data_IF_132032286569
#
_entry.id   IF_132032286569
#
_cell.length_a   1.000
_cell.length_b   1.000
_cell.length_c   1.000
_cell.angle_alpha   90.00
_cell.angle_beta   90.00
_cell.angle_gamma   90.00
#
_symmetry.space_group_name_H-M   'P 1'
#
loop_
_entity.id
_entity.type
_entity.pdbx_description
1 polymer ?
#
# COMPACT_ATOMS: atom_id res chain seq x y z
N UNK A 1 -2.74 17.22 -10.88
CA UNK A 1 -2.41 16.72 -12.49
C UNK A 1 -1.16 16.27 -12.30
N UNK A 2 0.03 17.31 -12.77
CA UNK A 2 1.57 16.80 -12.70
C UNK A 2 1.84 15.90 -11.64
N UNK A 3 1.48 16.14 -10.60
CA UNK A 3 2.14 15.50 -9.34
C UNK A 3 1.66 14.02 -9.38
N UNK A 4 0.28 13.54 -10.12
CA UNK A 4 -0.09 12.24 -9.72
C UNK A 4 0.43 11.65 -10.92
N UNK A 5 0.87 12.63 -11.88
CA UNK A 5 1.66 11.96 -12.89
C UNK A 5 2.99 11.39 -13.25
N UNK A 6 3.47 12.07 -12.73
CA UNK A 6 5.05 11.70 -11.64
C UNK A 6 5.01 10.62 -10.70
N UNK A 7 3.84 10.55 -9.82
CA UNK A 7 3.52 9.10 -9.23
C UNK A 7 3.61 7.99 -9.87
N UNK A 8 2.43 8.64 -10.45
CA UNK A 8 2.52 7.24 -11.15
C UNK A 8 3.40 6.23 -12.62
N UNK A 9 4.19 7.63 -12.80
CA UNK A 9 5.50 6.98 -13.56
C UNK A 9 6.26 6.41 -12.50
N UNK A 10 6.66 6.39 -11.81
CA UNK A 10 7.70 6.14 -10.49
C UNK A 10 7.41 4.58 -10.35
N UNK A 11 5.88 4.38 -9.90
CA UNK A 11 5.29 3.17 -9.62
C UNK A 11 5.43 2.26 -11.16
N UNK A 12 5.12 2.94 -12.08
CA UNK A 12 5.05 1.74 -13.34
C UNK A 12 6.80 1.39 -13.42
N UNK A 13 7.65 2.12 -12.98
CA UNK A 13 8.70 1.93 -13.88
C UNK A 13 9.65 0.96 -12.96
N UNK A 14 9.33 1.37 -11.53
CA UNK A 14 9.69 0.07 -10.51
C UNK A 14 8.79 -1.44 -10.63
N UNK A 15 7.43 -1.21 -10.92
CA UNK A 15 7.02 -2.62 -11.44
C UNK A 15 7.81 -2.86 -12.63
N UNK A 16 7.91 -2.28 -13.65
CA UNK A 16 8.72 -3.10 -14.91
C UNK A 16 10.31 -3.81 -14.25
N UNK A 17 10.82 -2.52 -13.29
CA UNK A 17 12.60 -3.30 -12.77
C UNK A 17 11.74 -4.73 -11.89
N UNK A 18 11.05 -4.79 -11.14
CA UNK A 18 10.69 -6.26 -10.53
C UNK A 18 10.48 -7.02 -11.16
N UNK A 19 9.62 -6.96 -12.37
CA UNK A 19 8.93 -7.95 -13.47
C UNK A 19 10.19 -8.55 -14.22
N UNK A 20 11.30 -7.72 -14.62
CA UNK A 20 12.33 -7.89 -15.25
C UNK A 20 13.02 -8.19 -14.98
N UNK A 21 13.40 -8.23 -13.55
CA UNK A 21 14.91 -9.05 -12.55
C UNK A 21 15.12 -9.99 -13.02
N UNK A 22 13.45 -11.27 -13.27
CA UNK A 22 13.60 -12.58 -12.66
C UNK A 22 14.20 -13.06 -13.91
N UNK A 23 13.52 -12.19 -15.05
CA UNK A 23 14.72 -12.79 -16.30
C UNK A 23 15.85 -12.76 -16.73
N UNK A 24 16.22 -11.41 -16.27
CA UNK A 24 18.15 -11.71 -16.58
C UNK A 24 18.52 -12.55 -15.96
N UNK A 25 18.37 -13.18 -15.38
CA UNK A 25 19.47 -14.72 -14.90
C UNK A 25 18.98 -15.14 -16.06
N UNK A 26 18.52 -16.09 -16.18
CA UNK A 26 18.08 -16.73 -17.23
C UNK A 26 19.23 -16.49 -18.65
N UNK A 27 19.53 -15.46 -19.26
CA UNK A 27 20.48 -14.92 -19.99
C UNK A 27 21.60 -15.31 -19.74
N UNK A 28 22.15 -16.02 -18.54
CA UNK A 28 23.04 -15.99 -17.82
C UNK A 28 23.53 -17.55 -17.92
N UNK A 29 22.13 -18.15 -17.62
CA UNK A 29 22.35 -19.75 -17.17
C UNK A 29 22.18 -20.32 -18.42
N UNK A 30 21.09 -19.96 -19.36
CA UNK A 30 20.72 -21.14 -20.68
C UNK A 30 22.42 -20.96 -21.82
N UNK A 31 22.67 -19.72 -22.30
CA UNK A 31 23.74 -20.01 -22.85
C UNK A 31 24.71 -20.83 -22.41
N UNK A 32 25.08 -20.96 -21.62
CA UNK A 32 26.24 -22.04 -21.20
C UNK A 32 26.01 -23.72 -21.56
N UNK A 33 24.54 -23.62 -21.04
CA UNK A 33 24.04 -24.83 -21.02
C UNK A 33 23.46 -25.39 -22.50
N UNK A 34 23.12 -24.71 -23.85
CA UNK A 34 22.95 -24.60 -24.83
C UNK A 34 24.58 -25.24 -25.58
N UNK A 35 25.97 -24.54 -24.96
CA UNK A 35 27.14 -24.27 -25.94
C UNK A 35 28.09 -25.96 -24.98
N UNK A 36 27.30 -26.35 -24.39
CA UNK A 36 27.53 -27.65 -23.90
C UNK A 36 27.22 -28.82 -24.97
N UNK A 37 26.02 -29.02 -25.48
CA UNK A 37 25.58 -29.16 -26.28
C UNK A 37 26.40 -29.54 -27.57
N UNK A 38 26.54 -30.84 -28.51
CA UNK A 38 27.31 -31.78 -29.13
C UNK A 38 28.94 -31.03 -29.39
N UNK A 39 29.31 -30.91 -28.05
CA UNK A 39 30.77 -30.05 -28.18
C UNK A 39 30.95 -29.00 -28.76
N UNK A 40 29.91 -28.05 -28.09
CA UNK A 40 30.41 -26.80 -29.71
C UNK A 40 31.02 -25.84 -29.27
N UNK A 41 30.78 -26.10 -27.73
CA UNK A 41 31.99 -24.95 -27.04
C UNK A 41 33.56 -25.26 -27.15
N UNK A 42 33.87 -26.37 -27.17
CA UNK A 42 35.17 -27.61 -27.97
C UNK A 42 35.18 -26.76 -29.20
N UNK A 43 34.10 -26.84 -30.20
CA UNK A 43 34.62 -26.49 -31.60
C UNK A 43 34.69 -25.03 -32.28
N UNK A 44 34.00 -23.92 -31.17
CA UNK A 44 33.79 -22.74 -30.96
C UNK A 44 34.03 -21.62 -29.95
N UNK A 45 35.27 -21.95 -29.54
CA UNK A 45 35.79 -21.32 -28.25
C UNK A 45 35.88 -19.71 -28.07
N UNK A 46 35.98 -19.57 -28.69
CA UNK A 46 36.69 -17.81 -28.68
C UNK A 46 35.14 -17.21 -29.20
N UNK A 47 34.05 -18.05 -29.85
CA UNK A 47 32.65 -17.25 -30.04
C UNK A 47 31.98 -17.49 -28.59
N UNK A 48 32.13 -18.60 -28.06
CA UNK A 48 31.34 -18.86 -27.01
C UNK A 48 31.69 -18.42 -25.81
N UNK A 49 32.99 -17.97 -25.61
CA UNK A 49 33.40 -17.35 -24.69
C UNK A 49 33.22 -15.63 -24.95
N UNK A 50 33.55 -15.37 -25.94
CA UNK A 50 32.57 -14.12 -26.58
C UNK A 50 30.94 -13.51 -25.76
N UNK A 51 30.21 -14.56 -26.48
CA UNK A 51 28.86 -14.44 -26.05
C UNK A 51 28.48 -14.21 -24.68
N UNK A 52 29.04 -15.54 -23.78
CA UNK A 52 29.20 -15.80 -22.56
C UNK A 52 29.46 -14.42 -21.53
N UNK A 53 30.98 -13.71 -22.09
CA UNK A 53 31.60 -12.80 -21.42
C UNK A 53 30.58 -11.57 -21.94
N UNK A 54 29.80 -11.51 -22.72
CA UNK A 54 28.83 -9.96 -23.59
C UNK A 54 27.50 -9.94 -22.78
N UNK A 55 27.10 -11.56 -22.30
CA UNK A 55 25.95 -11.56 -21.81
C UNK A 55 26.03 -11.67 -20.47
N UNK A 56 26.99 -12.19 -19.70
CA UNK A 56 27.31 -11.77 -18.28
C UNK A 56 27.23 -10.01 -17.85
N UNK A 57 27.92 -10.17 -18.96
CA UNK A 57 28.69 -7.90 -18.28
C UNK A 57 27.25 -7.25 -18.49
N UNK A 58 26.44 -7.52 -19.69
CA UNK A 58 25.14 -6.73 -19.79
C UNK A 58 24.03 -7.28 -18.54
N UNK A 59 23.96 -8.47 -18.37
CA UNK A 59 23.13 -8.76 -16.78
C UNK A 59 23.90 -8.44 -15.88
N UNK A 60 24.89 -8.00 -15.08
CA UNK A 60 25.82 -7.71 -14.56
C UNK A 60 25.55 -6.21 -14.40
N UNK A 61 25.32 -5.60 -15.35
CA UNK A 61 25.13 -4.29 -15.47
C UNK A 61 23.65 -4.20 -14.86
N UNK A 62 22.30 -4.73 -15.53
CA UNK A 62 21.22 -4.36 -15.29
C UNK A 62 21.17 -4.85 -13.97
N UNK A 63 21.53 -5.65 -13.33
CA UNK A 63 21.48 -6.30 -11.47
C UNK A 63 21.86 -5.05 -10.80
N UNK A 64 22.91 -4.46 -11.17
CA UNK A 64 23.63 -3.40 -10.42
C UNK A 64 22.98 -1.89 -10.83
N UNK A 65 22.12 -1.73 -12.19
CA UNK A 65 21.74 -0.53 -12.31
C UNK A 65 20.59 -0.59 -11.55
N UNK A 66 19.41 -2.07 -11.63
CA UNK A 66 18.45 -1.93 -10.96
C UNK A 66 18.53 -1.76 -8.80
N UNK A 67 20.12 -2.46 -8.61
CA UNK A 67 19.98 -1.96 -7.23
C UNK A 67 20.09 -0.56 -7.13
N UNK A 68 21.33 -0.02 -7.30
CA UNK A 68 21.62 1.57 -7.44
C UNK A 68 20.32 2.41 -7.58
N UNK A 69 19.70 2.27 -8.92
CA UNK A 69 18.83 3.02 -8.84
C UNK A 69 17.49 3.11 -7.99
N UNK A 70 17.47 2.37 -6.55
CA UNK A 70 17.00 2.25 -5.85
C UNK A 70 16.84 3.88 -4.81
N UNK A 71 18.23 3.47 -4.62
CA UNK A 71 19.17 4.24 -3.96
C UNK A 71 19.20 6.52 -4.49
N UNK A 72 18.89 6.21 -5.89
CA UNK A 72 18.98 7.31 -6.45
C UNK A 72 18.08 8.49 -6.19
N UNK A 73 18.23 9.79 -5.74
CA UNK A 73 17.40 10.57 -6.29
C UNK A 73 16.33 10.80 -7.40
N UNK A 74 14.95 11.40 -6.70
CA UNK A 74 13.97 11.32 -7.81
C UNK A 74 14.51 12.36 -8.97
N UNK A 75 15.35 13.50 -8.57
CA UNK A 75 15.52 14.14 -10.06
C UNK A 75 16.15 13.56 -11.25
N UNK A 76 16.86 12.64 -10.97
CA UNK A 76 17.53 11.41 -11.84
C UNK A 76 16.74 10.33 -12.42
N UNK A 77 15.07 10.15 -12.01
CA UNK A 77 14.27 9.22 -12.35
C UNK A 77 14.17 9.52 -14.19
N UNK A 78 14.14 10.34 -14.84
CA UNK A 78 14.27 10.08 -16.00
C UNK A 78 15.02 9.44 -16.61
N UNK A 79 16.80 9.73 -16.41
CA UNK A 79 17.77 9.16 -16.92
C UNK A 79 17.92 7.68 -17.06
N UNK A 80 17.33 7.41 -15.23
CA UNK A 80 17.18 5.71 -14.78
C UNK A 80 16.66 5.20 -15.82
N UNK A 81 15.68 5.99 -15.75
CA UNK A 81 14.96 4.94 -16.81
C UNK A 81 14.82 4.72 -18.09
N UNK A 82 15.85 6.09 -18.95
CA UNK A 82 16.34 5.62 -19.96
C UNK A 82 17.21 4.93 -20.07
N UNK A 83 18.14 4.10 -19.24
CA UNK A 83 19.09 3.50 -19.33
C UNK A 83 18.72 2.12 -19.12
N UNK A 84 17.68 1.88 -18.26
CA UNK A 84 16.34 0.75 -17.74
C UNK A 84 16.30 0.13 -19.18
N UNK A 85 15.71 1.17 -19.35
CA UNK A 85 14.84 1.34 -21.35
C UNK A 85 15.91 0.68 -22.15
N UNK A 86 16.94 1.52 -22.29
CA UNK A 86 17.77 1.07 -23.48
C UNK A 86 18.85 -0.28 -23.01
N UNK A 87 19.06 -0.42 -22.15
CA UNK A 87 19.56 -1.72 -21.44
C UNK A 87 18.73 -3.05 -21.49
N UNK A 88 17.54 -2.93 -21.92
CA UNK A 88 16.59 -4.01 -22.17
C UNK A 88 16.57 -4.35 -23.48
N UNK A 89 16.59 -2.94 -24.47
CA UNK A 89 15.89 -3.44 -25.35
C UNK A 89 17.71 -3.70 -26.15
N UNK A 90 18.62 -3.26 -25.88
CA UNK A 90 19.86 -3.67 -26.06
C UNK A 90 20.45 -5.19 -25.87
N UNK A 91 19.70 -5.83 -24.59
CA UNK A 91 20.24 -7.46 -24.19
C UNK A 91 19.07 -7.93 -25.20
N UNK A 92 17.69 -7.50 -25.90
CA UNK A 92 17.04 -8.21 -26.69
C UNK A 92 17.66 -8.39 -27.93
N UNK A 93 18.13 -7.14 -28.57
CA UNK A 93 19.04 -7.14 -29.99
C UNK A 93 20.27 -7.64 -29.79
N UNK A 94 21.08 -7.82 -28.55
CA UNK A 94 22.48 -8.61 -28.70
C UNK A 94 22.14 -10.55 -28.68
N UNK A 95 20.76 -10.68 -28.13
CA UNK A 95 20.16 -11.88 -28.43
C UNK A 95 19.89 -12.13 -29.60
N UNK A 96 18.65 -11.42 -29.85
CA UNK A 96 18.34 -11.68 -31.68
C UNK A 96 19.66 -11.67 -32.23
N UNK A 97 20.63 -10.80 -32.13
CA UNK A 97 21.60 -11.32 -33.73
C UNK A 97 22.69 -11.98 -33.24
N UNK A 98 22.75 -12.85 -31.93
CA UNK A 98 23.08 -14.03 -31.35
C UNK A 98 22.44 -15.03 -32.21
N UNK A 99 21.30 -15.39 -31.82
CA UNK A 99 20.21 -16.22 -32.46
C UNK A 99 20.13 -16.17 -33.99
N UNK A 100 20.01 -15.23 -34.55
CA UNK A 100 20.55 -15.04 -36.42
C UNK A 100 21.61 -15.08 -36.53
N UNK A 101 23.27 -15.06 -35.78
CA UNK A 101 24.62 -15.69 -36.24
C UNK A 101 24.47 -17.26 -36.49
N UNK A 102 23.79 -17.92 -34.80
CA UNK A 102 23.42 -19.47 -35.27
C UNK A 102 22.39 -19.97 -36.57
N UNK A 103 21.53 -19.26 -36.51
CA UNK A 103 20.80 -19.93 -38.14
C UNK A 103 21.96 -19.90 -39.24
N UNK A 104 22.72 -18.53 -39.27
CA UNK A 104 23.39 -18.47 -40.52
C UNK A 104 24.80 -19.85 -40.74
N UNK A 105 25.18 -19.22 -39.56
CA UNK A 105 26.68 -20.06 -39.68
C UNK A 105 27.13 -21.16 -38.76
N UNK A 106 25.95 -21.65 -38.09
CA UNK A 106 26.10 -22.80 -37.46
C UNK A 106 25.75 -23.98 -38.13
N UNK A 107 26.22 -25.14 -37.94
CA UNK A 107 25.86 -26.52 -39.11
C UNK A 107 25.42 -27.97 -38.17
N UNK A 108 25.17 -27.18 -36.85
CA UNK A 108 24.55 -28.07 -35.63
C UNK A 108 22.86 -27.62 -35.45
N UNK A 109 22.71 -28.53 -36.23
CA UNK A 109 20.86 -28.60 -36.02
C UNK A 109 20.69 -28.43 -34.34
N UNK A 110 20.92 -28.73 -33.68
CA UNK A 110 20.66 -29.02 -32.49
C UNK A 110 20.84 -27.84 -31.59
N UNK A 111 21.75 -27.36 -32.01
CA UNK A 111 22.53 -25.92 -31.18
C UNK A 111 21.20 -24.69 -31.88
N UNK A 112 20.98 -24.75 -33.47
CA UNK A 112 20.18 -24.33 -33.78
C UNK A 112 18.45 -24.09 -33.19
N UNK A 113 17.94 -25.23 -33.15
CA UNK A 113 17.03 -25.14 -32.59
C UNK A 113 17.15 -24.97 -30.92
N UNK A 114 17.46 -25.39 -30.30
CA UNK A 114 17.50 -24.49 -28.64
C UNK A 114 17.51 -22.93 -28.55
N UNK A 115 18.28 -22.60 -29.62
CA UNK A 115 19.07 -21.15 -29.80
C UNK A 115 17.70 -21.00 -30.01
N UNK A 116 16.62 -21.18 -30.80
CA UNK A 116 15.18 -20.93 -31.30
C UNK A 116 14.34 -20.63 -30.81
N UNK A 117 13.88 -22.21 -29.82
CA UNK A 117 12.88 -22.16 -28.74
C UNK A 117 13.41 -21.53 -27.36
N UNK A 118 14.94 -21.23 -27.02
CA UNK A 118 15.00 -20.05 -26.51
C UNK A 118 14.57 -18.50 -26.57
N UNK A 119 14.66 -18.36 -27.68
CA UNK A 119 14.17 -16.79 -28.16
C UNK A 119 12.87 -16.76 -28.38
N UNK A 120 12.29 -17.70 -28.70
CA UNK A 120 10.58 -17.49 -28.58
C UNK A 120 10.51 -17.67 -26.94
N UNK A 121 10.99 -18.44 -26.12
CA UNK A 121 10.93 -17.94 -24.61
C UNK A 121 11.08 -16.56 -24.06
N UNK A 122 12.05 -16.45 -24.29
CA UNK A 122 12.29 -15.01 -24.18
C UNK A 122 11.70 -13.90 -24.57
N UNK A 123 10.85 -14.27 -25.90
CA UNK A 123 10.44 -13.30 -26.47
C UNK A 123 8.88 -12.89 -25.75
N UNK A 124 8.28 -14.07 -25.42
CA UNK A 124 7.23 -14.27 -24.65
C UNK A 124 7.21 -14.03 -22.94
N UNK A 125 8.76 -14.38 -22.37
CA UNK A 125 8.40 -13.79 -20.84
C UNK A 125 8.82 -11.95 -21.17
N UNK A 126 9.66 -11.61 -21.58
CA UNK A 126 9.87 -10.36 -22.17
C UNK A 126 8.81 -9.80 -22.01
N UNK A 127 7.62 -10.11 -23.03
CA UNK A 127 6.73 -9.30 -23.38
C UNK A 127 5.51 -8.94 -22.81
N UNK A 128 5.67 -10.15 -21.55
CA UNK A 128 4.63 -10.28 -20.52
C UNK A 128 5.26 -9.32 -19.57
N UNK A 129 6.51 -9.10 -19.10
CA UNK A 129 7.00 -8.36 -18.32
C UNK A 129 7.23 -6.94 -18.60
N UNK A 130 6.56 -6.63 -20.12
CA UNK A 130 7.03 -5.26 -20.16
C UNK A 130 5.76 -4.52 -20.48
N UNK A 131 4.34 -5.14 -20.85
CA UNK A 131 3.11 -5.39 -20.68
C UNK A 131 2.84 -3.15 -20.48
N UNK A 132 3.29 -3.42 -19.00
CA UNK A 132 2.46 -1.80 -18.35
C UNK A 132 2.77 -1.04 -19.50
N UNK A 133 4.20 -0.93 -20.39
CA UNK A 133 4.56 0.06 -21.18
C UNK A 133 4.74 -0.58 -22.70
N UNK A 134 4.00 -0.40 -23.03
CA UNK A 134 3.51 -1.33 -24.79
C UNK A 134 4.74 -0.77 -25.78
N UNK A 135 5.56 0.35 -25.35
CA UNK A 135 6.41 0.59 -26.97
C UNK A 135 7.53 -0.35 -26.95
N UNK A 136 7.69 -0.77 -25.30
CA UNK A 136 8.63 -0.96 -24.83
C UNK A 136 8.98 -2.91 -24.93
N UNK A 137 7.39 -3.13 -24.89
CA UNK A 137 7.04 -4.52 -25.41
C UNK A 137 7.40 -4.68 -26.59
N UNK A 138 6.63 -3.86 -27.36
CA UNK A 138 7.27 -4.01 -28.78
C UNK A 138 8.06 -3.85 -29.18
N UNK A 139 9.04 -2.58 -28.74
CA UNK A 139 10.74 -2.34 -29.07
C UNK A 139 11.29 -3.59 -28.64
N UNK A 140 10.93 -4.59 -27.56
CA UNK A 140 11.61 -5.69 -27.00
C UNK A 140 11.36 -6.65 -28.16
N UNK A 141 10.27 -6.60 -28.48
CA UNK A 141 9.56 -8.19 -29.39
C UNK A 141 10.38 -7.69 -31.14
N UNK A 142 10.28 -6.81 -31.70
CA UNK A 142 10.90 -6.71 -32.82
C UNK A 142 12.65 -6.50 -32.37
N UNK A 143 13.16 -5.85 -31.88
CA UNK A 143 14.84 -5.82 -31.32
C UNK A 143 15.28 -7.88 -31.30
N UNK A 144 14.25 -8.39 -30.82
CA UNK A 144 14.89 -9.95 -30.72
C UNK A 144 14.23 -10.74 -31.78
N UNK A 145 12.99 -10.60 -32.50
CA UNK A 145 12.79 -11.79 -33.52
C UNK A 145 13.20 -10.83 -35.01
N UNK A 146 13.30 -10.04 -35.07
CA UNK A 146 13.89 -9.31 -36.79
C UNK A 146 15.10 -9.47 -36.97
N UNK A 147 16.20 -9.76 -36.11
CA UNK A 147 17.42 -10.02 -36.81
C UNK A 147 17.53 -12.24 -37.25
N UNK A 148 16.76 -12.94 -35.93
CA UNK A 148 16.29 -14.21 -36.59
C UNK A 148 15.62 -14.57 -37.81
N UNK A 149 14.34 -13.70 -37.99
CA UNK A 149 13.62 -13.36 -39.37
C UNK A 149 14.30 -13.49 -40.71
N UNK A 150 15.32 -11.93 -40.48
CA UNK A 150 16.31 -11.63 -41.69
C UNK A 150 16.77 -13.47 -42.14
N UNK A 151 17.47 -13.60 -40.71
CA UNK A 151 18.56 -14.91 -41.03
C UNK A 151 17.77 -15.69 -41.38
N UNK A 152 16.34 -16.57 -41.42
CA UNK A 152 15.85 -17.79 -41.86
C UNK A 152 15.37 -17.03 -43.00
N UNK A 153 15.10 -15.71 -43.90
CA UNK A 153 14.96 -15.66 -45.31
C UNK A 153 16.37 -15.53 -45.87
N UNK A 154 17.58 -14.82 -45.64
CA UNK A 154 18.22 -15.14 -46.21
C UNK A 154 18.90 -16.47 -46.40
N UNK A 155 18.82 -17.35 -45.55
CA UNK A 155 19.54 -19.21 -45.77
C UNK A 155 18.35 -19.29 -46.76
N UNK A 156 17.45 -19.30 -47.21
CA UNK A 156 16.29 -19.57 -47.99
C UNK A 156 15.86 -21.10 -47.66
N UNK A 157 16.40 -21.89 -46.66
CA UNK A 157 15.85 -23.07 -46.66
C UNK A 157 14.89 -23.08 -46.54
N UNK A 158 14.31 -22.43 -45.19
CA UNK A 158 13.05 -22.80 -44.35
C UNK A 158 12.44 -21.47 -44.34
N UNK A 159 11.72 -20.88 -45.73
CA UNK A 159 10.52 -19.95 -45.55
C UNK A 159 9.74 -19.58 -44.74
N UNK A 160 8.99 -20.97 -44.42
CA UNK A 160 7.80 -21.26 -43.35
C UNK A 160 7.96 -21.25 -42.39
N UNK A 161 9.07 -21.22 -41.72
CA UNK A 161 9.88 -20.77 -40.55
C UNK A 161 9.85 -19.00 -40.39
N UNK A 162 10.17 -18.62 -41.17
CA UNK A 162 10.38 -17.09 -41.31
C UNK A 162 8.91 -16.28 -40.97
N UNK A 163 7.67 -16.85 -42.23
CA UNK A 163 6.61 -16.57 -41.80
C UNK A 163 6.23 -17.02 -40.79
N UNK A 164 6.30 -18.25 -39.65
CA UNK A 164 5.47 -18.75 -38.25
C UNK A 164 6.01 -17.78 -37.47
N UNK A 165 7.58 -17.17 -38.00
CA UNK A 165 8.22 -16.15 -36.80
C UNK A 165 7.24 -14.84 -36.84
N UNK A 166 6.75 -14.49 -38.02
CA UNK A 166 6.06 -13.41 -38.48
C UNK A 166 5.04 -13.64 -37.96
N UNK A 167 4.61 -14.28 -38.01
CA UNK A 167 3.44 -14.55 -37.13
C UNK A 167 2.96 -14.78 -35.64
N UNK A 168 3.96 -15.51 -35.20
CA UNK A 168 4.14 -15.31 -33.87
C UNK A 168 4.34 -14.02 -33.17
N UNK A 169 5.66 -13.03 -34.06
CA UNK A 169 6.00 -11.69 -33.81
C UNK A 169 4.54 -10.89 -33.95
N UNK A 170 3.66 -10.86 -34.50
CA UNK A 170 2.01 -10.14 -34.51
C UNK A 170 1.58 -10.66 -33.88
N UNK A 171 1.28 -11.94 -33.35
CA UNK A 171 0.61 -12.53 -32.20
C UNK A 171 1.04 -11.43 -31.04
N UNK A 172 2.52 -11.57 -30.63
CA UNK A 172 2.77 -10.99 -29.70
C UNK A 172 2.50 -9.51 -29.07
N UNK A 173 2.53 -8.65 -30.27
CA UNK A 173 1.98 -7.49 -30.07
C UNK A 173 0.54 -7.69 -29.95
N UNK A 174 -0.57 -8.30 -30.76
CA UNK A 174 -2.01 -8.22 -30.14
C UNK A 174 -1.70 -8.31 -28.60
N UNK A 175 -1.28 -9.51 -28.18
CA UNK A 175 -1.40 -9.85 -26.79
C UNK A 175 -0.79 -8.40 -25.77
N UNK A 176 -0.02 -7.99 -26.41
CA UNK A 176 0.93 -6.49 -25.67
C UNK A 176 -0.35 -5.50 -25.52
N UNK A 177 -1.36 -5.35 -26.97
CA UNK A 177 -1.62 -3.95 -26.67
C UNK A 177 -3.06 -4.81 -25.57
N UNK A 178 -3.63 -5.86 -26.10
CA UNK A 178 -4.56 -6.08 -24.99
C UNK A 178 -4.45 -6.04 -23.61
N UNK A 179 -2.92 -6.59 -22.90
CA UNK A 179 -2.68 -6.95 -21.91
C UNK A 179 -2.43 -5.07 -21.20
N UNK A 180 -1.97 -4.33 -22.17
CA UNK A 180 -1.40 -3.32 -21.36
C UNK A 180 -3.25 -2.57 -21.77
N UNK A 181 -3.84 -2.52 -22.11
CA UNK A 181 -5.15 -1.81 -22.10
C UNK A 181 -5.62 -2.02 -20.51
N UNK A 182 -5.74 -4.29 -21.12
CA UNK A 182 -6.18 -4.35 -19.11
C UNK A 182 -4.96 -4.01 -17.97
N UNK A 183 -4.18 -4.15 -17.86
CA UNK A 183 -3.30 -3.08 -17.35
C UNK A 183 -3.58 -1.78 -16.44
N UNK A 184 -4.21 -0.90 -17.54
CA UNK A 184 -4.18 0.31 -17.33
C UNK A 184 -5.75 0.59 -17.00
N UNK A 185 -6.48 -0.27 -17.72
CA UNK A 185 -7.90 -0.71 -16.55
C UNK A 185 -8.21 -0.99 -15.19
N UNK A 186 -7.34 -1.98 -14.80
CA UNK A 186 -7.13 -3.06 -13.53
C UNK A 186 -6.38 -1.57 -12.38
N UNK A 187 -5.50 -0.79 -12.86
CA UNK A 187 -4.61 0.29 -11.89
C UNK A 187 -6.13 1.74 -12.11
N UNK A 188 -7.14 2.01 -12.92
CA UNK A 188 -7.87 2.91 -12.88
C UNK A 188 -9.01 2.38 -11.82
N UNK A 189 -8.97 0.94 -11.90
CA UNK A 189 -10.53 0.21 -11.01
C UNK A 189 -9.61 0.12 -9.43
N UNK A 190 -8.46 0.17 -9.29
CA UNK A 190 -7.76 0.24 -8.15
C UNK A 190 -8.02 1.72 -7.39
N UNK A 191 -7.30 2.80 -8.22
CA UNK A 191 -7.73 3.55 -7.51
C UNK A 191 -8.99 4.38 -7.34
N UNK A 192 -10.28 4.09 -8.31
CA UNK A 192 -11.12 4.67 -7.81
C UNK A 192 -12.22 3.77 -6.79
N UNK A 193 -11.60 2.48 -6.34
CA UNK A 193 -12.10 1.78 -5.44
C UNK A 193 -11.44 2.49 -4.55
N UNK A 194 -10.48 3.04 -3.90
CA UNK A 194 -9.89 3.18 -3.18
C UNK A 194 -10.24 5.07 -2.99
N UNK A 195 -11.06 5.44 -3.92
CA UNK A 195 -11.43 6.96 -3.75
C UNK A 195 -12.75 6.79 -2.86
N UNK A 196 -13.71 5.76 -3.55
CA UNK A 196 -14.79 5.41 -3.05
C UNK A 196 -14.58 4.42 -1.68
N UNK A 197 -14.05 3.74 -1.35
CA UNK A 197 -13.36 3.54 0.18
C UNK A 197 -13.26 4.88 0.78
N UNK A 198 -12.41 5.67 0.58
CA UNK A 198 -11.95 6.90 1.13
C UNK A 198 -13.92 7.99 1.54
N UNK A 199 -14.11 7.90 0.46
CA UNK A 199 -15.55 8.09 0.33
C UNK A 199 -16.49 7.97 0.98
N UNK A 200 -16.69 6.53 1.34
CA UNK A 200 -17.57 5.77 2.68
C UNK A 200 -17.05 5.69 3.71
N UNK A 201 -15.88 5.71 4.38
CA UNK A 201 -15.33 6.61 5.41
C UNK A 201 -15.34 7.89 6.18
N UNK A 202 -15.62 8.27 4.89
CA UNK A 202 -15.60 9.97 5.30
C UNK A 202 -17.27 9.71 5.50
N UNK A 203 -18.19 9.35 5.07
CA UNK A 203 -19.74 9.56 4.92
C UNK A 203 -19.69 8.86 6.43
N UNK A 204 -19.50 7.77 7.40
CA UNK A 204 -19.36 7.30 8.72
C UNK A 204 -19.20 8.07 9.67
N UNK A 205 -20.09 8.29 9.96
CA UNK A 205 -19.70 10.20 11.27
C UNK A 205 -19.90 8.58 12.36
N UNK A 206 -20.34 7.54 12.51
CA UNK A 206 -20.18 7.00 14.14
C UNK A 206 -19.09 5.75 13.72
N UNK A 207 -19.19 5.03 15.53
CA UNK A 207 -17.95 3.61 15.55
C UNK A 207 -18.84 2.59 15.39
N UNK A 208 -18.57 1.54 14.26
CA UNK A 208 -19.46 1.00 13.80
C UNK A 208 -19.66 -0.64 15.05
N UNK A 209 -18.72 -0.12 16.21
CA UNK A 209 -19.14 -1.32 17.16
C UNK A 209 -20.01 -0.57 18.54
N UNK A 210 -19.84 0.51 18.68
CA UNK A 210 -20.87 0.99 19.57
C UNK A 210 -21.48 1.78 19.47
N UNK A 211 -21.32 2.26 18.35
CA UNK A 211 -23.10 3.31 17.98
C UNK A 211 -22.82 4.67 18.05
N UNK A 212 -22.16 5.18 18.76
CA UNK A 212 -21.32 6.64 19.20
C UNK A 212 -20.86 7.07 17.87
N UNK A 213 -20.74 8.53 17.64
CA UNK A 213 -19.35 9.12 16.82
C UNK A 213 -18.63 8.41 16.97
N UNK A 214 -17.78 8.67 15.51
CA UNK A 214 -16.18 7.82 15.93
C UNK A 214 -15.33 9.10 16.12
N UNK A 215 -13.97 9.18 16.33
CA UNK A 215 -13.11 10.33 16.59
C UNK A 215 -12.84 11.34 15.84
N UNK A 216 -13.12 11.06 14.05
CA UNK A 216 -12.97 12.24 13.19
C UNK A 216 -14.42 12.54 12.96
N UNK A 217 -15.51 12.44 13.65
CA UNK A 217 -16.58 12.95 13.53
C UNK A 217 -17.00 14.24 14.66
N UNK A 218 -16.08 13.41 15.64
CA UNK A 218 -15.38 13.80 16.56
C UNK A 218 -15.04 15.32 17.13
N UNK A 219 -13.70 15.38 16.52
CA UNK A 219 -13.24 16.11 16.15
C UNK A 219 -13.53 17.43 14.83
N UNK A 220 -14.35 17.27 13.96
CA UNK A 220 -15.63 17.91 12.87
C UNK A 220 -16.40 18.75 14.07
N UNK A 221 -17.18 18.08 14.75
CA UNK A 221 -17.86 18.93 16.05
C UNK A 221 -17.40 19.72 16.95
N UNK A 222 -16.18 19.42 17.25
CA UNK A 222 -15.01 20.30 18.14
C UNK A 222 -14.60 21.23 18.01
N UNK A 223 -14.13 20.89 16.42
CA UNK A 223 -13.87 22.51 15.98
C UNK A 223 -15.29 23.58 15.90
N UNK A 224 -15.88 23.17 15.42
CA UNK A 224 -17.13 23.69 15.24
C UNK A 224 -17.68 24.18 16.36
N UNK A 225 -18.23 23.87 17.48
CA UNK A 225 -18.19 23.50 18.71
C UNK A 225 -17.19 25.44 19.81
N UNK A 226 -16.36 24.60 19.40
CA UNK A 226 -14.95 25.70 20.09
C UNK A 226 -15.61 27.04 18.78
N UNK A 227 -15.27 26.97 17.62
CA UNK A 227 -15.66 28.31 17.09
C UNK A 227 -17.08 29.18 17.76
N UNK A 228 -17.98 28.19 18.06
CA UNK A 228 -19.45 28.76 18.16
C UNK A 228 -19.43 29.52 19.93
N UNK A 229 -19.01 28.33 21.26
CA UNK A 229 -18.47 29.37 22.08
C UNK A 229 -17.95 30.36 22.27
N UNK A 230 -16.59 30.13 21.40
CA UNK A 230 -15.66 31.43 21.21
C UNK A 230 -16.76 32.95 21.07
N UNK A 231 -17.69 32.70 20.23
CA UNK A 231 -18.09 33.72 19.54
C UNK A 231 -19.56 33.84 20.41
N UNK A 232 -19.99 32.85 21.20
CA UNK A 232 -21.09 33.34 22.18
C UNK A 232 -20.47 33.37 23.74
N UNK A 233 -19.12 33.82 23.92
CA UNK A 233 -18.57 33.05 24.97
C UNK A 233 -19.40 32.52 26.50
N UNK A 234 -19.89 31.61 26.17
CA UNK A 234 -19.94 30.26 26.32
C UNK A 234 -19.02 29.52 27.22
N UNK A 235 -19.40 28.70 28.03
CA UNK A 235 -18.44 27.39 28.18
C UNK A 235 -18.59 26.63 28.28
N UNK A 236 -17.65 26.02 27.18
CA UNK A 236 -17.35 24.78 26.61
C UNK A 236 -16.72 23.53 27.50
N UNK A 237 -16.81 22.58 27.96
CA UNK A 237 -16.51 21.35 28.71
C UNK A 237 -16.29 20.16 28.02
N UNK A 238 -15.03 19.50 28.22
CA UNK A 238 -14.76 18.43 27.59
C UNK A 238 -14.57 17.20 28.75
N UNK A 239 -14.97 16.25 28.63
CA UNK A 239 -14.81 14.83 29.39
C UNK A 239 -13.96 13.93 28.40
N UNK A 240 -12.66 13.11 29.14
CA UNK A 240 -11.93 12.10 28.53
C UNK A 240 -12.20 10.79 29.50
N UNK A 241 -12.53 10.09 29.08
CA UNK A 241 -12.67 8.71 30.12
C UNK A 241 -12.40 7.57 29.54
N UNK A 242 -11.66 6.62 30.10
CA UNK A 242 -11.21 5.45 29.90
C UNK A 242 -11.46 4.09 31.01
N UNK A 243 -11.39 3.14 29.99
CA UNK A 243 -11.91 1.92 30.88
C UNK A 243 -10.58 1.54 31.64
N UNK A 244 -10.79 1.10 32.90
CA UNK A 244 -9.76 0.79 34.12
C UNK A 244 -9.85 -0.38 33.61
N UNK A 245 -7.99 -0.83 33.48
CA UNK A 245 -7.97 -2.48 32.95
C UNK A 245 -8.13 -2.82 32.05
N UNK A 246 -9.23 -2.47 31.21
CA UNK A 246 -9.82 -3.32 30.04
C UNK A 246 -8.73 -3.91 29.15
N UNK A 247 -7.76 -3.72 29.04
CA UNK A 247 -6.58 -5.14 28.33
C UNK A 247 -7.20 -6.51 29.39
N UNK A 248 -7.10 -6.72 30.88
CA UNK A 248 -6.95 -7.40 31.63
C UNK A 248 -8.19 -8.32 31.08
N UNK A 249 -9.42 -7.67 30.81
CA UNK A 249 -10.68 -7.77 30.71
C UNK A 249 -10.35 -8.52 29.07
N UNK A 250 -9.73 -7.91 28.12
CA UNK A 250 -9.78 -8.65 26.87
C UNK A 250 -8.72 -10.05 27.14
N UNK A 251 -7.62 -9.88 27.85
CA UNK A 251 -6.98 -10.92 28.25
C UNK A 251 -7.70 -12.24 28.72
N UNK A 252 -8.21 -11.86 29.73
CA UNK A 252 -9.05 -12.84 30.71
C UNK A 252 -10.73 -13.25 30.06
N UNK A 253 -11.03 -12.83 29.55
CA UNK A 253 -12.53 -13.23 29.02
C UNK A 253 -12.38 -13.06 27.30
N UNK A 254 -11.44 -12.63 26.59
CA UNK A 254 -11.66 -12.73 25.37
C UNK A 254 -11.91 -11.15 24.31
N UNK A 255 -11.16 -10.66 23.38
CA UNK A 255 -11.82 -9.85 22.26
C UNK A 255 -13.22 -9.78 22.53
N UNK A 256 -14.20 -10.59 22.44
CA UNK A 256 -15.27 -10.91 22.29
C UNK A 256 -16.33 -10.07 23.27
N UNK A 257 -15.94 -10.65 24.60
CA UNK A 257 -16.10 -9.70 25.91
C UNK A 257 -16.00 -8.31 25.78
N UNK A 258 -14.78 -8.02 25.43
CA UNK A 258 -14.24 -6.42 25.80
C UNK A 258 -15.11 -5.91 25.01
N UNK A 259 -15.47 -6.33 23.18
CA UNK A 259 -16.48 -6.02 22.82
C UNK A 259 -18.25 -5.51 23.13
N UNK A 260 -18.49 -6.63 23.54
CA UNK A 260 -19.63 -6.82 24.13
C UNK A 260 -19.53 -5.49 25.94
N UNK A 261 -18.78 -5.33 26.03
CA UNK A 261 -18.20 -4.28 26.94
C UNK A 261 -18.39 -3.21 26.91
N UNK A 262 -17.55 -2.58 25.54
CA UNK A 262 -17.96 -1.25 24.69
C UNK A 262 -18.99 -1.11 24.43
N UNK A 263 -20.04 -2.07 23.70
CA UNK A 263 -20.99 -1.65 23.89
C UNK A 263 -21.99 -1.27 25.05
N UNK A 264 -21.57 -1.93 26.08
CA UNK A 264 -22.76 -1.52 27.25
C UNK A 264 -22.10 -0.22 27.69
N UNK A 265 -20.77 -0.20 28.08
CA UNK A 265 -19.88 1.70 28.15
C UNK A 265 -20.86 2.71 27.02
N UNK A 266 -20.90 2.26 25.63
CA UNK A 266 -21.54 3.11 24.81
C UNK A 266 -23.25 3.94 25.19
N UNK A 267 -24.12 3.04 25.68
CA UNK A 267 -25.11 2.79 26.20
C UNK A 267 -25.93 3.70 27.25
N UNK A 268 -24.54 3.34 28.08
CA UNK A 268 -24.62 3.74 29.61
C UNK A 268 -24.12 5.57 28.91
N UNK A 269 -23.30 5.63 28.49
CA UNK A 269 -22.72 6.78 28.55
C UNK A 269 -24.15 8.04 27.62
N UNK A 270 -24.86 7.20 26.46
CA UNK A 270 -25.98 7.67 25.70
C UNK A 270 -26.95 7.80 26.76
N UNK A 271 -27.19 6.94 28.08
CA UNK A 271 -28.67 7.32 29.25
C UNK A 271 -27.87 8.33 29.88
N UNK A 272 -26.56 8.55 29.98
CA UNK A 272 -26.85 10.05 31.10
C UNK A 272 -26.51 11.26 30.10
N UNK A 273 -25.84 11.16 29.28
CA UNK A 273 -25.96 12.72 28.05
C UNK A 273 -26.57 12.49 27.37
N UNK A 274 -27.79 13.27 27.61
CA UNK A 274 -29.01 13.40 26.42
C UNK A 274 -29.47 14.13 26.02
N UNK A 275 -28.54 15.78 26.00
CA UNK A 275 -28.88 16.73 25.32
C UNK A 275 -28.45 16.23 23.68
N UNK A 276 -29.52 17.30 23.14
CA UNK A 276 -28.97 17.18 21.64
C UNK A 276 -27.51 17.75 21.30
N UNK A 277 -27.56 18.75 22.28
CA UNK A 277 -25.94 19.28 21.86
C UNK A 277 -24.97 18.87 22.59
N UNK A 278 -25.14 17.66 23.26
CA UNK A 278 -24.10 16.83 24.00
C UNK A 278 -23.49 15.79 23.28
N UNK A 279 -22.02 16.19 22.71
CA UNK A 279 -21.17 15.08 21.67
C UNK A 279 -20.86 13.94 22.45
N UNK A 280 -21.27 12.76 22.30
CA UNK A 280 -20.63 11.64 22.65
C UNK A 280 -19.89 10.89 21.84
N UNK A 281 -18.83 10.77 21.77
CA UNK A 281 -18.03 10.00 20.47
C UNK A 281 -16.87 8.57 21.46
N UNK A 282 -16.76 7.84 20.48
CA UNK A 282 -15.32 6.69 21.11
C UNK A 282 -14.28 7.42 20.38
N UNK A 283 -13.48 7.75 20.94
CA UNK A 283 -11.97 8.65 20.72
C UNK A 283 -10.99 7.41 19.93
N UNK A 284 -10.87 6.17 20.88
CA UNK A 284 -10.02 4.71 20.15
C UNK A 284 -9.84 3.62 21.33
N UNK A 285 -9.86 2.92 20.88
CA UNK A 285 -9.55 1.39 21.74
C UNK A 285 -10.95 1.39 22.91
N UNK A 286 -10.19 1.33 24.20
CA UNK A 286 -11.82 2.21 25.64
C UNK A 286 -11.70 3.29 25.68
N UNK A 287 -10.78 4.13 24.83
CA UNK A 287 -11.15 5.73 25.15
C UNK A 287 -12.75 6.59 24.82
N UNK A 288 -12.80 7.14 25.71
CA UNK A 288 -14.40 7.91 25.11
C UNK A 288 -14.24 9.19 25.56
N UNK A 289 -14.71 10.17 25.19
CA UNK A 289 -15.38 11.23 25.24
C UNK A 289 -16.40 12.37 24.58
N UNK A 290 -16.82 13.23 25.68
CA UNK A 290 -18.11 13.58 25.77
C UNK A 290 -17.64 15.59 25.50
N UNK A 291 -17.98 15.79 24.64
CA UNK A 291 -17.94 17.64 24.47
C UNK A 291 -19.38 17.83 24.62
N UNK A 292 -19.45 18.90 25.74
CA UNK A 292 -20.67 19.50 26.26
C UNK A 292 -20.64 21.12 26.23
N UNK A 293 -21.55 21.87 25.39
CA UNK A 293 -21.62 23.14 25.05
C UNK A 293 -22.68 23.80 26.23
N UNK A 294 -22.29 24.84 25.93
CA UNK A 294 -22.93 25.75 27.23
C UNK A 294 -23.44 24.84 28.91
N UNK A 295 -22.23 24.35 29.13
CA UNK A 295 -22.06 23.62 30.50
C UNK A 295 -20.59 24.04 31.03
N UNK A 296 -20.29 24.04 32.10
CA UNK A 296 -19.29 24.41 33.52
C UNK A 296 -18.59 22.58 33.82
N UNK A 297 -17.87 22.99 34.74
CA UNK A 297 -17.26 21.79 35.45
C UNK A 297 -18.17 21.24 36.02
N UNK A 298 -18.05 22.09 37.20
CA UNK A 298 -19.44 21.34 38.36
C UNK A 298 -20.96 20.64 37.53
N UNK A 299 -21.31 21.54 37.11
CA UNK A 299 -22.50 20.42 36.34
C UNK A 299 -22.03 19.13 35.35
N UNK A 300 -21.07 19.45 34.77
CA UNK A 300 -20.27 17.98 34.35
C UNK A 300 -19.84 17.32 35.22
N UNK A 301 -19.14 17.25 36.22
CA UNK A 301 -18.96 16.78 37.46
C UNK A 301 -19.88 15.53 38.15
N UNK A 302 -20.92 16.47 38.20
CA UNK A 302 -22.38 15.21 38.81
C UNK A 302 -22.39 14.47 37.73
N UNK A 303 -23.02 14.72 36.26
CA UNK A 303 -23.36 13.72 35.36
C UNK A 303 -22.27 12.62 34.88
N UNK A 304 -20.49 13.12 34.96
CA UNK A 304 -19.63 11.91 35.24
C UNK A 304 -19.41 11.41 36.20
N UNK A 305 -19.85 11.06 37.37
CA UNK A 305 -19.84 11.08 38.36
C UNK A 305 -21.16 9.84 38.83
N UNK A 306 -22.18 10.50 38.08
CA UNK A 306 -23.03 9.48 37.85
C UNK A 306 -22.75 8.36 36.60
N UNK A 307 -22.32 8.76 35.71
CA UNK A 307 -21.44 7.73 34.63
C UNK A 307 -20.75 6.80 35.23
N UNK A 308 -20.02 7.41 35.88
CA UNK A 308 -19.06 6.20 36.76
C UNK A 308 -19.08 5.10 37.95
N UNK A 309 -20.61 5.89 38.85
CA UNK A 309 -20.73 5.17 39.43
C UNK A 309 -21.65 3.77 39.25
N UNK A 310 -22.73 4.34 37.80
CA UNK A 310 -23.24 3.19 37.26
C UNK A 310 -22.30 2.31 36.51
N UNK A 311 -21.29 2.82 36.05
CA UNK A 311 -20.51 2.03 35.11
C UNK A 311 -19.76 1.12 36.70
N UNK A 312 -19.09 1.85 37.57
CA UNK A 312 -18.83 0.43 38.87
C UNK A 312 -19.62 -0.63 39.12
N UNK A 313 -21.31 -0.36 39.36
CA UNK A 313 -22.41 -1.08 39.72
C UNK A 313 -22.96 -2.21 38.53
N UNK A 314 -22.05 -1.47 37.63
CA UNK A 314 -22.86 -2.75 36.28
C UNK A 314 -22.16 -3.98 35.97
N UNK A 315 -22.80 -5.21 36.40
CA UNK A 315 -22.04 -6.15 35.71
C UNK A 315 -22.29 -7.10 34.25
N UNK A 316 -21.64 -7.03 33.69
CA UNK A 316 -22.19 -7.35 32.56
C UNK A 316 -21.91 -9.42 32.72
N UNK A 317 -22.94 -9.89 32.27
CA UNK A 317 -22.66 -11.44 31.83
C UNK A 317 -22.16 -11.79 30.62
N UNK A 318 -21.52 -12.51 30.30
CA UNK A 318 -20.88 -12.78 29.38
C UNK A 318 -20.53 -14.60 29.36
N UNK A 319 -21.31 -15.07 28.67
CA UNK A 319 -21.08 -17.11 28.51
C UNK A 319 -20.58 -17.57 29.93
N UNK A 320 -21.65 -17.13 30.50
CA UNK A 320 -21.44 -17.44 32.28
C UNK A 320 -20.67 -16.92 33.02
N UNK A 321 -19.61 -15.88 32.76
CA UNK A 321 -18.24 -15.23 33.12
C UNK A 321 -19.16 -14.11 33.89
N UNK A 322 -19.00 -13.28 34.86
CA UNK A 322 -19.41 -12.26 35.36
C UNK A 322 -18.29 -11.13 34.98
N UNK A 323 -18.37 -10.06 34.11
CA UNK A 323 -17.77 -9.07 33.71
C UNK A 323 -17.52 -7.53 34.60
N UNK A 324 -16.67 -7.22 35.28
CA UNK A 324 -16.85 -5.77 35.93
C UNK A 324 -15.75 -5.08 36.28
N UNK A 325 -15.61 -3.70 36.08
CA UNK A 325 -14.60 -2.62 36.00
C UNK A 325 -14.95 -1.37 35.91
N UNK A 326 -14.25 -0.68 36.23
CA UNK A 326 -14.22 0.63 36.58
C UNK A 326 -13.50 2.10 34.99
N UNK A 327 -14.29 3.17 35.56
CA UNK A 327 -13.51 4.12 34.68
C UNK A 327 -13.32 5.18 35.50
N UNK A 328 -11.94 5.78 34.59
CA UNK A 328 -11.58 7.22 35.14
C UNK A 328 -11.54 8.07 34.45
N UNK A 329 -11.55 9.45 34.53
CA UNK A 329 -12.32 10.64 33.80
C UNK A 329 -11.82 11.51 34.43
N UNK A 330 -11.57 12.32 33.36
CA UNK A 330 -10.91 13.42 33.51
C UNK A 330 -11.47 14.40 32.61
N UNK A 331 -11.36 15.93 33.14
CA UNK A 331 -13.27 16.84 32.78
C UNK A 331 -12.18 18.32 33.07
N UNK A 332 -12.12 19.16 31.83
CA UNK A 332 -11.62 20.18 31.65
C UNK A 332 -12.82 21.19 30.84
N UNK A 333 -12.47 22.36 31.43
CA UNK A 333 -13.61 23.43 31.10
C UNK A 333 -13.50 24.74 31.09
N UNK A 334 -13.23 25.38 29.59
CA UNK A 334 -13.38 26.54 29.41
C UNK A 334 -14.03 27.76 28.74
N UNK A 335 -13.97 29.10 28.69
CA UNK A 335 -14.64 29.79 27.99
C UNK A 335 -13.60 30.02 26.59
N UNK A 336 -13.59 29.54 25.23
CA UNK A 336 -12.75 29.58 24.08
C UNK A 336 -12.29 30.81 23.90
N UNK A 337 -11.28 31.41 24.52
CA UNK A 337 -10.35 32.48 24.12
C UNK A 337 -9.08 32.61 23.18
N UNK A 338 -8.73 33.78 23.03
CA UNK A 338 -7.23 33.74 22.18
C UNK A 338 -6.06 33.18 23.45
N UNK A 339 -6.33 33.08 24.15
CA UNK A 339 -5.06 32.27 25.40
C UNK A 339 -4.89 31.13 25.29
N UNK A 340 -6.10 30.44 24.86
CA UNK A 340 -6.12 29.06 24.83
C UNK A 340 -6.39 28.40 23.60
N UNK A 341 -5.49 27.62 22.72
CA UNK A 341 -5.99 27.08 21.66
C UNK A 341 -6.85 25.23 21.64
N UNK A 342 -7.07 25.20 20.58
CA UNK A 342 -8.55 23.63 20.83
C UNK A 342 -7.29 22.29 21.19
N UNK A 343 -6.27 22.89 20.84
CA UNK A 343 -5.05 21.42 20.91
C UNK A 343 -4.59 21.09 22.28
N UNK A 344 -4.57 22.70 23.40
CA UNK A 344 -4.06 22.82 24.51
C UNK A 344 -5.19 22.43 25.42
N UNK A 345 -6.52 22.56 24.94
CA UNK A 345 -7.31 22.11 25.91
C UNK A 345 -7.53 20.86 25.91
N UNK A 346 -7.59 20.43 24.88
CA UNK A 346 -7.58 18.75 24.92
C UNK A 346 -6.74 18.06 25.49
N UNK A 347 -5.32 18.74 25.58
CA UNK A 347 -4.58 17.96 25.78
C UNK A 347 -4.34 18.42 27.64
N UNK A 348 -5.24 19.52 28.21
CA UNK A 348 -5.34 19.79 29.20
C UNK A 348 -6.84 18.08 30.20
N UNK A 349 -7.72 17.75 29.52
CA UNK A 349 -8.56 17.19 29.56
C UNK A 349 -7.82 15.69 29.40
N UNK A 350 -6.92 15.43 29.10
CA UNK A 350 -5.86 14.46 29.12
C UNK A 350 -4.87 13.81 30.36
N UNK A 351 -4.56 15.24 30.08
CA UNK A 351 -3.70 15.07 31.59
C UNK A 351 -4.60 15.40 32.56
N UNK A 352 -5.25 15.55 33.13
CA UNK A 352 -6.43 15.38 33.81
C UNK A 352 -6.88 14.26 34.02
N UNK A 353 -7.15 12.93 32.76
CA UNK A 353 -7.59 11.51 32.87
C UNK A 353 -6.29 10.83 33.40
N UNK A 354 -4.85 11.36 32.95
CA UNK A 354 -3.63 10.65 33.93
C UNK A 354 -3.46 10.87 34.89
N UNK A 355 -4.17 12.08 35.85
CA UNK A 355 -3.83 11.84 37.11
C UNK A 355 -5.36 11.39 38.21
N UNK A 356 -5.97 11.04 37.25
CA UNK A 356 -7.33 10.19 37.64
C UNK A 356 -6.88 8.76 37.56
N UNK A 357 -5.55 8.13 36.85
CA UNK A 357 -5.65 6.66 36.43
C UNK A 357 -4.07 6.76 37.30
N UNK A 358 -3.58 7.87 37.60
CA UNK A 358 -2.33 7.70 38.68
C UNK A 358 -2.74 8.14 40.02
N UNK A 359 -4.02 8.55 40.28
CA UNK A 359 -4.54 8.83 41.77
C UNK A 359 -5.11 7.43 42.19
N UNK A 360 -4.96 5.83 41.50
CA UNK A 360 -5.55 4.83 42.03
C UNK A 360 -7.07 4.63 40.85
N UNK A 361 -7.54 5.21 40.00
CA UNK A 361 -8.21 4.74 38.88
C UNK A 361 -9.90 5.33 39.91
N UNK A 362 -10.46 4.73 39.42
CA UNK A 362 -12.29 4.70 39.55
C UNK A 362 -12.81 6.04 40.00
N UNK A 363 -12.53 6.89 39.59
CA UNK A 363 -12.60 8.59 40.02
C UNK A 363 -12.79 9.41 38.86
N UNK A 364 -13.26 10.54 39.08
CA UNK A 364 -13.55 11.69 38.25
C UNK A 364 -12.51 12.51 38.86
N UNK A 365 -11.65 14.01 38.07
CA UNK A 365 -10.60 14.48 38.26
C UNK A 365 -11.19 15.72 37.25
N UNK A 366 -11.42 16.78 38.16
CA UNK A 366 -11.61 18.31 36.96
C UNK A 366 -10.22 18.93 37.32
N UNK A 367 -10.09 19.67 36.17
CA UNK A 367 -9.29 20.32 35.87
C UNK A 367 -9.77 22.15 36.34
N UNK A 368 -8.86 22.44 37.85
CA UNK A 368 -9.19 23.68 38.71
C UNK A 368 -8.46 24.87 38.24
N UNK A 369 -7.75 24.95 37.15
CA UNK A 369 -6.79 25.90 36.33
C UNK A 369 -7.74 26.62 35.34
#
# INVERSE_FOLDING_TARGET
MAFQKQQLNARLVNDLKKRSTSGVIFYMLIPPLIFLTDNFFQQHQQFSLGFLGVFSCICVFRLIHVYVSKKMPERFEPINTGIFIGSVVFTALAWGMGSAYFLLHSQEQTVQTLMLICTVGFVAGGVLSFIPLLYLAVAYNISMLLPSIAAVFIRAEMPTLGFAMILYAVYLVLISLRGNAEYWKALENENLLEEKSRELEKASRTDALTGLYNRRYFDELFELEWGLSRRRKTPLTLLICDIDHFKQVNDTHGHQAGDAYLKRISRCLQSVFQRETDVVARYGGEEFVVLLPDRDAEQTWDLAERFRKKIAETVLEYQGKKIQTTISTGISSCIPGSDMTRDAFLTRADNVLYEAKASGRNRTIVDTQ
#
